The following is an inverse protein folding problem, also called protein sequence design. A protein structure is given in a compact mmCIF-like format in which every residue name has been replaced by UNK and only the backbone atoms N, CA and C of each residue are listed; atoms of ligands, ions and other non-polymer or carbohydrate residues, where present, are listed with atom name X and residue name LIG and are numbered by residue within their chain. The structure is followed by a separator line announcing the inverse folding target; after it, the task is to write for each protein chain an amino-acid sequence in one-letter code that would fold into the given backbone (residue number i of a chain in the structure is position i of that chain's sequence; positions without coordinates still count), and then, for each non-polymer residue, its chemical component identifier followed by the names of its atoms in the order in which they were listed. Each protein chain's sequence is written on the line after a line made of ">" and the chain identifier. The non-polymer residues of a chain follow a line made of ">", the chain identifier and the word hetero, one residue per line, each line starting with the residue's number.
data_IF_371366363662
#
_entry.id   IF_371366363662
#
_cell.length_a   1.000
_cell.length_b   1.000
_cell.length_c   1.000
_cell.angle_alpha   90.00
_cell.angle_beta   90.00
_cell.angle_gamma   90.00
#
_symmetry.space_group_name_H-M   'P 1'
#
loop_
_entity.id
_entity.type
_entity.pdbx_description
1 polymer ?
#
# COMPACT_ATOMS: atom_id res chain seq x y z
N UNK A 1 -7.36 -14.54 7.73
CA UNK A 1 -5.98 -13.86 7.43
C UNK A 1 -5.13 -14.90 6.16
N UNK A 2 -4.66 -13.96 5.44
CA UNK A 2 -3.44 -15.04 4.86
C UNK A 2 -2.43 -15.85 5.90
N UNK A 3 -2.06 -16.70 5.39
CA UNK A 3 -0.93 -18.05 6.15
C UNK A 3 -0.08 -18.07 5.18
N UNK A 4 0.22 -18.12 3.99
CA UNK A 4 1.33 -18.37 3.03
C UNK A 4 1.19 -18.26 1.62
N UNK A 5 2.21 -18.24 0.81
CA UNK A 5 2.04 -17.36 -0.59
C UNK A 5 3.20 -18.84 -1.28
N UNK A 6 2.24 -19.17 -2.28
CA UNK A 6 3.27 -19.97 -3.49
C UNK A 6 3.46 -19.09 -4.83
N UNK A 7 4.48 -19.51 -5.17
CA UNK A 7 5.13 -18.77 -6.46
C UNK A 7 5.75 -19.82 -7.20
N UNK A 8 5.07 -19.87 -8.42
CA UNK A 8 5.97 -21.09 -9.82
C UNK A 8 6.30 -19.63 -11.22
N UNK A 9 7.09 -20.06 -11.79
CA UNK A 9 8.07 -19.89 -13.26
C UNK A 9 7.65 -18.50 -12.81
N UNK A 10 8.15 -17.34 -11.77
CA UNK A 10 7.94 -16.15 -11.83
C UNK A 10 9.33 -15.55 -11.84
N UNK A 11 10.20 -14.99 -12.81
CA UNK A 11 11.27 -14.19 -12.68
C UNK A 11 12.71 -15.12 -12.02
N UNK A 12 12.75 -14.44 -11.14
CA UNK A 12 14.31 -15.43 -10.22
C UNK A 12 13.64 -16.79 -9.41
N UNK A 13 12.18 -17.09 -9.70
CA UNK A 13 11.46 -17.70 -8.28
C UNK A 13 10.66 -18.89 -9.36
N UNK A 14 11.76 -19.91 -9.35
CA UNK A 14 10.90 -21.21 -10.12
C UNK A 14 9.68 -22.02 -9.30
N UNK A 15 10.08 -21.99 -8.35
CA UNK A 15 8.90 -22.57 -7.24
C UNK A 15 9.43 -21.98 -5.83
N UNK A 16 8.45 -21.17 -4.69
CA UNK A 16 8.91 -21.29 -3.77
C UNK A 16 7.70 -20.51 -2.81
N UNK A 17 7.59 -20.96 -1.61
CA UNK A 17 6.52 -21.24 -0.42
C UNK A 17 7.24 -20.46 0.69
N UNK A 18 6.26 -19.01 1.03
CA UNK A 18 6.48 -17.84 2.12
C UNK A 18 5.52 -17.52 2.74
N UNK A 19 5.86 -18.37 4.17
CA UNK A 19 5.09 -18.16 5.53
C UNK A 19 4.92 -16.92 5.75
N UNK A 20 3.23 -16.47 6.03
CA UNK A 20 3.35 -15.51 6.40
C UNK A 20 2.77 -14.88 8.01
N UNK A 21 3.39 -13.97 8.92
CA UNK A 21 3.09 -13.86 10.29
C UNK A 21 2.30 -12.37 10.20
N UNK A 22 1.65 -12.09 11.51
CA UNK A 22 1.30 -10.49 11.63
C UNK A 22 1.87 -9.56 10.90
N UNK A 23 3.69 -9.70 11.11
CA UNK A 23 4.44 -8.91 11.00
C UNK A 23 5.60 -9.81 10.34
N UNK A 24 5.75 -9.56 8.94
CA UNK A 24 6.32 -10.24 7.99
C UNK A 24 7.49 -9.28 7.13
N UNK A 25 9.26 -9.63 7.92
CA UNK A 25 10.11 -8.55 7.34
C UNK A 25 10.88 -9.25 6.27
N UNK A 26 10.59 -8.94 5.31
CA UNK A 26 11.36 -9.70 4.02
C UNK A 26 13.06 -8.78 3.93
N UNK A 27 13.42 -9.36 3.85
CA UNK A 27 15.08 -8.94 4.12
C UNK A 27 16.36 -9.43 3.11
N UNK A 28 17.31 -8.71 2.64
CA UNK A 28 18.65 -9.76 1.63
C UNK A 28 19.04 -8.85 0.59
N UNK A 29 19.95 -9.18 0.12
CA UNK A 29 20.43 -8.53 -1.08
C UNK A 29 19.83 -7.97 -2.25
N UNK A 30 20.45 -7.02 -2.78
CA UNK A 30 19.57 -7.02 -3.95
C UNK A 30 19.67 -7.72 -4.95
N UNK A 31 18.25 -8.10 -5.78
CA UNK A 31 18.27 -9.30 -6.64
C UNK A 31 17.83 -10.49 -6.26
N UNK A 32 17.80 -10.70 -4.97
CA UNK A 32 16.85 -11.58 -4.23
C UNK A 32 15.53 -12.46 -3.89
N UNK A 33 14.79 -11.35 -5.24
CA UNK A 33 13.37 -11.97 -5.48
C UNK A 33 12.48 -11.22 -3.86
N UNK A 34 13.04 -10.16 -3.38
CA UNK A 34 12.07 -9.74 -2.45
C UNK A 34 11.36 -8.74 -3.15
N UNK A 35 11.26 -7.87 -3.96
CA UNK A 35 10.64 -7.45 -5.07
C UNK A 35 9.62 -7.94 -5.82
N UNK A 36 9.91 -9.13 -6.23
CA UNK A 36 9.19 -10.08 -7.40
C UNK A 36 8.38 -11.03 -6.40
N UNK A 37 8.52 -11.20 -4.98
CA UNK A 37 7.34 -11.16 -3.74
C UNK A 37 6.54 -10.56 -3.64
N UNK A 38 6.53 -9.12 -3.46
CA UNK A 38 5.81 -8.15 -3.56
C UNK A 38 5.28 -7.68 -4.74
N UNK A 39 5.45 -8.04 -5.82
CA UNK A 39 5.02 -7.97 -7.53
C UNK A 39 4.17 -9.13 -6.95
N UNK A 40 4.18 -9.88 -7.21
CA UNK A 40 3.35 -11.37 -7.25
C UNK A 40 2.19 -11.20 -6.24
N UNK A 41 1.91 -10.59 -4.96
CA UNK A 41 1.15 -9.93 -4.68
C UNK A 41 0.17 -9.05 -4.91
N UNK A 42 0.79 -7.84 -5.59
CA UNK A 42 0.24 -6.85 -6.19
C UNK A 42 -0.82 -7.50 -7.62
N UNK A 43 0.04 -8.06 -8.14
CA UNK A 43 -0.75 -9.24 -9.56
C UNK A 43 -1.63 -9.88 -9.17
N UNK A 44 -1.68 -10.34 -8.15
CA UNK A 44 -2.76 -11.65 -7.57
C UNK A 44 -3.86 -10.23 -6.92
N UNK A 45 -3.71 -9.01 -6.79
CA UNK A 45 -4.55 -8.20 -6.04
C UNK A 45 -5.19 -7.47 -7.02
N UNK A 46 -4.65 -7.31 -8.17
CA UNK A 46 -4.77 -6.71 -9.48
C UNK A 46 -5.76 -7.63 -10.36
N UNK A 47 -5.97 -9.05 -10.45
CA UNK A 47 -6.43 -9.75 -10.98
C UNK A 47 -7.52 -10.10 -10.36
N UNK A 48 -7.47 -10.05 -8.98
CA UNK A 48 -9.39 -10.26 -8.26
C UNK A 48 -10.20 -8.96 -8.52
N UNK A 49 -9.06 -7.77 -8.32
CA UNK A 49 -10.08 -6.55 -8.99
C UNK A 49 -10.08 -6.59 -10.13
N UNK A 50 -10.48 -7.40 -10.97
CA UNK A 50 -10.54 -7.28 -12.55
C UNK A 50 -10.27 -6.67 -13.30
N UNK A 51 -9.15 -6.43 -12.48
CA UNK A 51 -7.90 -5.03 -13.85
C UNK A 51 -6.84 -6.22 -13.92
N UNK A 52 -5.71 -5.62 -15.32
CA UNK A 52 -4.58 -6.14 -15.64
C UNK A 52 -4.04 -6.83 -14.62
N UNK A 53 -3.49 -8.25 -14.38
CA UNK A 53 -2.84 -8.78 -13.82
C UNK A 53 -1.06 -7.93 -14.14
N UNK A 54 -0.97 -7.78 -14.82
CA UNK A 54 0.51 -6.97 -15.84
C UNK A 54 0.85 -5.60 -14.68
N UNK A 55 2.10 -5.50 -14.49
CA UNK A 55 2.57 -4.44 -13.31
C UNK A 55 2.87 -3.59 -14.59
N UNK A 56 2.84 -2.10 -14.45
CA UNK A 56 3.47 -0.97 -15.57
C UNK A 56 4.70 -1.11 -15.55
N UNK A 57 5.46 -1.25 -16.47
CA UNK A 57 6.58 -1.25 -17.07
C UNK A 57 7.92 -2.71 -16.81
N UNK A 58 7.35 -3.47 -16.10
CA UNK A 58 7.53 -5.01 -15.89
C UNK A 58 7.62 -5.76 -17.34
N UNK A 59 6.96 -5.24 -18.39
CA UNK A 59 6.97 -6.39 -19.59
C UNK A 59 5.90 -6.98 -19.54
N UNK A 60 5.86 -7.87 -20.52
CA UNK A 60 4.61 -8.68 -20.73
C UNK A 60 4.51 -10.63 -19.93
N UNK A 61 4.19 -11.09 -20.20
CA UNK A 61 4.13 -13.04 -19.48
C UNK A 61 5.03 -12.77 -19.80
N UNK A 62 5.72 -13.01 -20.99
CA UNK A 62 7.39 -13.61 -21.36
C UNK A 62 8.67 -13.22 -20.70
N UNK A 63 8.65 -11.43 -20.35
CA UNK A 63 9.89 -10.89 -19.61
C UNK A 63 9.03 -11.37 -18.08
N UNK A 64 8.05 -11.74 -17.52
CA UNK A 64 7.50 -12.01 -16.19
C UNK A 64 8.24 -13.42 -15.61
N UNK A 65 7.87 -14.28 -17.22
CA UNK A 65 8.43 -15.86 -16.83
C UNK A 65 9.53 -16.26 -16.00
N UNK A 66 9.60 -17.28 -15.41
CA UNK A 66 11.34 -17.35 -14.89
C UNK A 66 12.52 -18.42 -16.35
N UNK A 67 13.38 -17.57 -16.35
CA UNK A 67 14.38 -18.49 -17.78
C UNK A 67 14.56 -19.96 -17.25
N UNK A 68 14.07 -20.64 -15.95
CA UNK A 68 14.29 -21.69 -15.60
C UNK A 68 13.10 -22.94 -15.47
N UNK A 69 12.01 -22.30 -16.47
CA UNK A 69 11.09 -23.01 -16.49
C UNK A 69 10.56 -23.11 -18.57
N UNK A 70 9.79 -23.55 -18.87
CA UNK A 70 9.55 -24.07 -20.06
C UNK A 70 8.84 -22.59 -20.81
N UNK A 71 9.38 -22.53 -22.23
CA UNK A 71 8.81 -21.28 -22.37
C UNK A 71 7.16 -21.10 -22.68
N UNK A 72 6.54 -22.07 -22.46
CA UNK A 72 5.00 -21.78 -22.30
C UNK A 72 4.52 -22.40 -21.04
N UNK A 73 5.22 -22.59 -20.25
CA UNK A 73 4.84 -23.15 -18.51
C UNK A 73 3.76 -21.47 -18.14
N UNK A 74 2.72 -21.77 -16.94
CA UNK A 74 1.94 -20.91 -16.45
C UNK A 74 2.93 -20.18 -15.45
N UNK A 75 2.73 -18.83 -14.54
CA UNK A 75 2.86 -18.35 -14.09
C UNK A 75 1.98 -18.37 -12.99
N UNK A 76 2.45 -19.34 -11.46
CA UNK A 76 1.20 -18.95 -10.73
C UNK A 76 1.26 -18.71 -9.45
N UNK A 77 0.64 -18.05 -9.10
CA UNK A 77 0.70 -17.49 -7.45
C UNK A 77 -0.82 -17.49 -7.20
N UNK A 78 -0.47 -18.19 -5.95
CA UNK A 78 -1.62 -19.00 -4.75
C UNK A 78 -1.01 -18.32 -3.04
N UNK A 79 -2.56 -18.28 -2.80
CA UNK A 79 -2.27 -17.74 -1.61
C UNK A 79 -3.78 -18.81 -0.84
N UNK A 80 -2.91 -18.71 0.38
CA UNK A 80 -3.10 -19.92 1.34
C UNK A 80 -3.75 -19.18 2.24
N UNK A 81 -5.36 -19.54 3.36
CA UNK A 81 -5.78 -18.25 4.09
C UNK A 81 -6.08 -19.43 5.61
N UNK A 82 -6.43 -18.58 6.43
CA UNK A 82 -6.76 -19.60 7.57
C UNK A 82 -8.09 -20.18 7.34
N UNK A 83 -8.44 -21.33 7.49
CA UNK A 83 -9.80 -22.07 7.24
C UNK A 83 -9.29 -23.20 6.12
N UNK A 84 -7.81 -23.94 6.18
CA UNK A 84 -8.05 -24.20 4.56
C UNK A 84 -8.00 -23.68 3.05
N UNK A 85 -8.94 -22.48 3.44
CA UNK A 85 -9.04 -21.90 2.23
C UNK A 85 -7.98 -21.44 0.88
N UNK A 86 -8.09 -21.75 -0.28
CA UNK A 86 -6.33 -21.69 -1.09
C UNK A 86 -7.42 -20.90 -2.16
N UNK A 87 -6.50 -19.83 -2.80
CA UNK A 87 -7.25 -19.26 -3.87
C UNK A 87 -5.81 -19.11 -4.78
N UNK A 88 -6.02 -18.76 -6.69
CA UNK A 88 -4.70 -18.88 -7.39
C UNK A 88 -5.70 -18.35 -8.10
N UNK A 89 -3.64 -17.39 -8.86
CA UNK A 89 -4.08 -16.44 -10.18
C UNK A 89 -3.11 -17.61 -10.73
N UNK A 90 -3.44 -18.01 -12.15
CA UNK A 90 -2.78 -18.60 -13.07
C UNK A 90 -2.56 -17.99 -14.25
N UNK A 91 -1.64 -17.39 -14.95
CA UNK A 91 -1.06 -16.65 -15.76
C UNK A 91 -0.55 -17.97 -16.89
N UNK A 92 -1.22 -17.69 -17.96
CA UNK A 92 -0.74 -18.00 -19.42
C UNK A 92 -0.37 -16.48 -20.67
N UNK A 93 -0.08 -17.42 -21.64
CA UNK A 93 0.94 -16.35 -22.84
C UNK A 93 -0.39 -14.95 -22.96
N UNK A 94 -1.37 -15.41 -22.82
CA UNK A 94 -2.16 -14.28 -23.52
C UNK A 94 -3.71 -14.45 -22.64
N UNK A 95 -3.49 -14.80 -21.15
CA UNK A 95 -5.30 -14.95 -20.46
C UNK A 95 -4.65 -15.70 -19.28
N UNK A 96 -5.79 -15.18 -18.30
CA UNK A 96 -5.83 -15.18 -17.51
C UNK A 96 -6.14 -16.64 -16.97
N UNK A 97 -5.58 -17.90 -17.07
CA UNK A 97 -5.98 -19.77 -16.83
C UNK A 97 -6.68 -19.75 -15.64
N UNK A 98 -6.63 -18.88 -14.45
CA UNK A 98 -7.72 -19.12 -12.80
C UNK A 98 -7.45 -17.58 -12.51
N UNK A 99 -8.55 -17.24 -12.16
CA UNK A 99 -8.74 -15.84 -11.46
C UNK A 99 -8.83 -16.13 -10.22
N UNK A 100 -8.43 -15.28 -9.32
CA UNK A 100 -8.24 -15.18 -7.33
C UNK A 100 -9.79 -15.17 -7.00
N UNK A 101 -10.32 -16.05 -5.87
CA UNK A 101 -11.78 -16.03 -5.55
C UNK A 101 -11.59 -15.20 -3.93
N UNK A 102 -10.85 -15.14 -3.54
CA UNK A 102 -9.99 -14.82 -2.51
C UNK A 102 -9.24 -13.35 -2.28
N UNK A 103 -9.31 -12.62 -2.22
CA UNK A 103 -7.97 -11.81 -1.62
C UNK A 103 -8.43 -11.20 -0.33
N UNK A 104 -7.10 -10.61 0.34
CA UNK A 104 -7.42 -9.99 2.17
C UNK A 104 -7.52 -8.15 0.84
N UNK A 105 -8.27 -7.52 2.24
CA UNK A 105 -8.07 -5.72 1.25
C UNK A 105 -6.76 -4.90 1.27
N UNK A 106 -6.05 -5.20 0.09
CA UNK A 106 -4.58 -4.91 -0.54
C UNK A 106 -4.16 -3.33 0.05
N UNK A 107 -3.72 -3.05 0.95
CA UNK A 107 -3.06 -1.27 1.08
C UNK A 107 -1.24 -2.00 0.33
N UNK A 108 -0.88 -0.63 -0.27
CA UNK A 108 0.26 -1.07 -0.79
C UNK A 108 1.09 0.45 -0.62
N UNK A 109 2.16 1.06 -0.39
CA UNK A 109 3.28 1.69 -0.63
C UNK A 109 4.37 1.28 -1.39
N UNK A 110 4.78 1.89 -2.11
CA UNK A 110 5.62 1.47 -2.90
C UNK A 110 7.08 1.92 -2.36
N UNK A 111 8.27 1.75 -2.79
CA UNK A 111 9.64 2.58 -2.83
C UNK A 111 9.71 3.71 -3.18
N UNK A 112 8.86 4.37 -4.39
CA UNK A 112 9.39 5.13 -5.47
C UNK A 112 7.76 5.64 -5.48
N UNK A 113 7.88 6.23 -3.85
CA UNK A 113 6.72 7.41 -3.55
C UNK A 113 6.83 8.28 -4.37
N UNK A 114 5.71 9.24 -4.60
CA UNK A 114 5.81 10.67 -4.84
C UNK A 114 6.74 11.46 -3.72
N UNK A 115 8.15 12.25 -3.73
CA UNK A 115 8.45 13.59 -2.96
C UNK A 115 7.24 14.68 -3.02
N UNK A 116 7.75 15.71 -2.75
CA UNK A 116 6.58 16.92 -2.59
C UNK A 116 6.39 17.74 -3.62
N UNK A 117 5.13 17.51 -3.93
CA UNK A 117 4.27 17.63 -5.18
C UNK A 117 3.34 18.88 -4.92
N UNK A 118 3.69 20.05 -6.11
CA UNK A 118 2.05 21.22 -5.74
C UNK A 118 1.01 20.47 -5.21
N UNK A 119 0.80 19.47 -6.00
CA UNK A 119 -0.60 18.87 -6.25
C UNK A 119 -0.63 17.14 -6.68
N UNK A 120 -1.77 16.98 -5.40
CA UNK A 120 -2.39 15.66 -5.38
C UNK A 120 -3.55 14.96 -6.35
N UNK A 121 -3.73 14.22 -7.48
CA UNK A 121 -4.76 13.71 -8.11
C UNK A 121 -5.68 13.20 -7.18
N UNK A 122 -7.14 13.25 -7.25
CA UNK A 122 -8.17 12.71 -6.43
C UNK A 122 -8.08 11.77 -7.34
N UNK A 123 -8.88 10.55 -6.50
CA UNK A 123 -9.38 9.12 -6.79
C UNK A 123 -10.81 9.46 -7.02
N UNK A 124 -11.04 9.08 -8.55
CA UNK A 124 -12.44 9.81 -8.62
C UNK A 124 -12.83 8.48 -9.69
N UNK A 125 -12.29 7.43 -9.21
CA UNK A 125 -13.02 6.20 -10.28
C UNK A 125 -14.44 6.10 -9.87
N UNK A 126 -15.23 5.08 -10.39
CA UNK A 126 -16.92 4.93 -10.00
C UNK A 126 -16.91 4.02 -8.59
N UNK A 127 -15.74 3.32 -8.79
CA UNK A 127 -15.26 2.06 -7.48
C UNK A 127 -14.04 2.38 -6.61
N UNK A 128 -14.41 3.94 -6.70
CA UNK A 128 -13.09 4.51 -6.38
C UNK A 128 -12.93 4.28 -4.37
N UNK A 129 -12.84 3.31 -4.46
CA UNK A 129 -12.39 2.50 -2.86
C UNK A 129 -11.45 3.14 -1.94
N UNK A 130 -11.17 3.63 -1.03
CA UNK A 130 -10.11 4.46 -0.37
C UNK A 130 -8.81 3.73 -0.41
N UNK A 131 -7.54 4.30 -1.37
CA UNK A 131 -6.61 3.61 -1.29
C UNK A 131 -5.16 4.46 -1.23
N UNK A 132 -4.07 4.67 -0.81
CA UNK A 132 -3.30 5.89 -1.03
C UNK A 132 -3.03 5.70 -2.37
N UNK A 133 -2.38 5.05 -2.96
CA UNK A 133 -2.05 4.80 -4.30
C UNK A 133 -0.37 4.21 -4.26
N UNK A 134 -0.03 3.77 -5.29
CA UNK A 134 1.25 2.79 -5.17
C UNK A 134 2.44 3.48 -4.83
N UNK A 135 2.30 5.19 -5.18
CA UNK A 135 3.50 6.04 -5.01
C UNK A 135 2.89 6.86 -3.68
N UNK A 136 1.78 6.50 -3.35
CA UNK A 136 1.13 8.44 -2.38
C UNK A 136 0.12 9.11 -3.18
N UNK A 137 -0.25 8.76 -4.54
CA UNK A 137 -0.68 9.90 -5.36
C UNK A 137 -1.98 10.47 -4.72
N UNK A 138 -2.79 9.36 -4.33
CA UNK A 138 -3.74 9.60 -3.82
C UNK A 138 -4.32 10.00 -2.15
N UNK A 139 -2.83 10.22 -1.57
CA UNK A 139 -2.75 10.21 0.04
C UNK A 139 -3.57 11.20 0.23
N UNK A 140 -4.23 12.13 0.14
CA UNK A 140 -4.86 13.53 0.41
C UNK A 140 -6.37 13.13 0.39
N UNK A 141 -6.61 12.39 -1.06
CA UNK A 141 -8.15 12.24 -1.11
C UNK A 141 -8.44 10.84 0.01
N UNK A 142 -7.81 10.08 0.04
CA UNK A 142 -7.58 8.62 0.94
C UNK A 142 -7.63 9.56 2.72
N UNK A 143 -6.96 10.21 3.13
CA UNK A 143 -7.25 10.73 4.32
C UNK A 143 -8.39 11.36 4.13
N UNK A 144 -8.97 12.60 3.12
CA UNK A 144 -10.24 13.67 3.06
C UNK A 144 -11.28 11.91 3.37
N UNK A 145 -11.46 10.82 2.57
CA UNK A 145 -12.27 10.03 2.82
C UNK A 145 -12.47 9.36 4.07
N UNK A 146 -11.92 9.22 5.19
CA UNK A 146 -11.70 8.36 6.45
C UNK A 146 -11.47 9.72 7.38
N UNK A 147 -11.78 11.04 7.42
CA UNK A 147 -12.29 11.87 7.84
C UNK A 147 -13.62 11.92 7.93
N UNK A 148 -13.83 12.30 6.62
CA UNK A 148 -15.88 12.52 6.24
C UNK A 148 -16.02 11.08 6.72
N UNK A 149 -15.84 9.98 6.85
CA UNK A 149 -16.77 9.10 7.17
C UNK A 149 -16.52 8.48 8.56
N UNK A 150 -15.58 9.47 9.17
CA UNK A 150 -15.72 9.40 11.04
C UNK A 150 -14.97 8.05 11.28
N UNK A 151 -13.83 7.64 10.77
CA UNK A 151 -13.15 6.70 11.17
C UNK A 151 -12.50 6.85 12.73
N UNK A 152 -12.44 5.72 12.76
CA UNK A 152 -11.86 5.88 14.48
C UNK A 152 -10.65 4.86 14.32
N UNK A 153 -9.49 4.97 15.08
CA UNK A 153 -8.68 4.00 15.52
C UNK A 153 -8.64 3.10 16.82
N UNK A 154 -7.68 2.21 16.72
CA UNK A 154 -7.69 1.52 17.95
C UNK A 154 -6.95 2.27 18.79
N UNK A 155 -7.42 1.60 20.50
CA UNK A 155 -6.64 1.95 21.18
C UNK A 155 -4.79 2.23 21.14
N UNK A 156 -4.28 0.85 20.60
CA UNK A 156 -2.77 0.79 20.43
C UNK A 156 -2.36 1.44 19.32
N UNK A 157 -3.20 2.23 18.73
CA UNK A 157 -2.70 3.14 17.46
C UNK A 157 -2.56 4.25 18.34
N UNK A 158 -3.05 4.69 19.08
CA UNK A 158 -3.57 6.10 19.27
C UNK A 158 -1.96 6.69 20.21
N UNK A 159 -1.95 8.03 19.30
CA UNK A 159 -0.34 8.63 19.84
C UNK A 159 -0.33 9.07 20.96
N UNK A 160 0.30 9.29 21.88
CA UNK A 160 -0.12 10.20 23.14
C UNK A 160 -0.10 11.67 22.85
N UNK A 161 0.26 12.25 21.99
CA UNK A 161 0.24 13.47 21.52
C UNK A 161 -1.34 13.83 20.35
N UNK A 162 -2.09 12.61 20.43
CA UNK A 162 -2.80 12.83 19.96
C UNK A 162 -4.28 13.60 20.69
N UNK A 163 -5.31 14.17 19.92
CA UNK A 163 -6.53 15.12 20.77
C UNK A 163 -8.20 14.47 20.86
N UNK A 164 -7.88 13.42 20.21
CA UNK A 164 -8.48 12.54 20.18
C UNK A 164 -8.41 11.02 19.36
N UNK A 165 -9.92 10.24 19.34
CA UNK A 165 -9.42 8.77 18.89
C UNK A 165 -10.27 8.79 17.13
N UNK A 166 -10.09 9.87 16.38
CA UNK A 166 -10.22 10.01 15.37
C UNK A 166 -9.35 9.82 14.12
N UNK A 167 -9.29 8.90 12.62
CA UNK A 167 -8.41 9.25 11.58
C UNK A 167 -7.68 10.95 12.11
N UNK A 168 -8.12 11.78 11.84
CA UNK A 168 -7.44 13.42 11.74
C UNK A 168 -6.37 13.11 12.95
N UNK A 169 -7.04 12.92 13.89
CA UNK A 169 -6.25 13.56 15.20
C UNK A 169 -5.52 12.78 15.75
N UNK A 170 -5.38 11.28 15.47
CA UNK A 170 -4.28 10.00 15.46
C UNK A 170 -3.13 10.13 14.84
N UNK A 171 -4.06 10.69 13.14
CA UNK A 171 -2.84 11.00 11.77
C UNK A 171 -1.77 11.96 12.52
N UNK A 172 -2.75 13.40 12.78
CA UNK A 172 -1.78 14.42 13.19
C UNK A 172 -0.45 14.24 14.31
N UNK A 173 -1.30 13.23 15.86
CA UNK A 173 -0.71 12.69 16.74
C UNK A 173 0.93 12.27 15.81
N UNK A 174 0.88 11.18 15.19
CA UNK A 174 1.80 10.77 14.60
C UNK A 174 2.86 11.68 13.71
N UNK A 175 2.27 12.72 12.95
CA UNK A 175 3.16 13.29 12.37
C UNK A 175 3.85 14.82 13.01
N UNK A 176 3.30 14.71 14.41
CA UNK A 176 3.99 15.50 15.47
C UNK A 176 4.94 14.91 15.59
N UNK A 177 4.80 12.98 15.99
CA UNK A 177 6.15 12.63 16.55
C UNK A 177 7.25 12.97 15.32
N UNK A 178 7.23 12.95 14.41
CA UNK A 178 8.07 12.38 13.25
C UNK A 178 8.86 14.08 12.84
N UNK A 179 7.57 15.05 12.69
CA UNK A 179 8.24 16.46 12.34
C UNK A 179 7.82 17.76 13.25
N UNK A 180 7.97 17.65 14.45
CA UNK A 180 7.55 17.74 15.64
C UNK A 180 7.55 19.29 15.77
N UNK A 181 6.04 20.29 15.40
CA UNK A 181 5.68 21.80 15.64
C UNK A 181 5.54 22.29 13.98
N UNK A 182 5.40 20.99 12.99
CA UNK A 182 5.32 21.48 11.82
C UNK A 182 3.51 21.31 11.68
N UNK A 183 2.83 22.75 11.09
CA UNK A 183 1.68 22.60 10.69
C UNK A 183 1.41 22.23 9.50
N UNK A 184 0.37 21.33 9.38
CA UNK A 184 -0.14 20.36 8.10
C UNK A 184 -1.28 20.88 7.58
N UNK A 185 -1.58 21.33 6.50
CA UNK A 185 -3.12 20.75 6.17
C UNK A 185 -3.00 20.82 4.92
N UNK A 186 -4.48 20.40 4.20
CA UNK A 186 -4.45 20.35 2.95
C UNK A 186 -6.22 20.45 2.59
N UNK A 187 -6.34 20.63 1.71
CA UNK A 187 -7.92 20.72 0.76
C UNK A 187 -7.90 20.13 -1.15
N UNK A 188 -8.95 19.78 -0.68
CA UNK A 188 -9.26 19.53 -2.10
C UNK A 188 -9.92 20.10 -3.22
N UNK A 189 -10.00 20.25 -4.18
CA UNK A 189 -10.67 20.70 -5.54
C UNK A 189 -11.11 19.76 -6.41
N UNK A 190 -12.83 19.11 -6.18
CA UNK A 190 -13.21 18.32 -7.22
C UNK A 190 -13.64 18.55 -8.13
N UNK A 191 -13.56 19.81 -8.74
CA UNK A 191 -13.49 20.12 -9.75
C UNK A 191 -12.49 20.02 -10.88
N UNK A 192 -11.38 20.15 -9.78
CA UNK A 192 -9.95 20.45 -10.84
C UNK A 192 -9.75 18.92 -10.43
N UNK A 193 -10.10 17.66 -10.39
CA UNK A 193 -9.85 16.54 -9.33
C UNK A 193 -8.45 16.95 -8.84
N UNK A 194 -8.26 17.22 -8.07
CA UNK A 194 -6.62 17.63 -7.27
C UNK A 194 -7.02 18.05 -5.90
N UNK A 195 -5.82 18.07 -5.38
CA UNK A 195 -5.62 18.30 -3.71
C UNK A 195 -4.05 19.16 -3.77
N UNK A 196 -4.07 19.85 -3.01
CA UNK A 196 -3.01 20.47 -2.74
C UNK A 196 -2.72 20.25 -1.07
N UNK A 197 -1.41 20.83 -0.57
CA UNK A 197 -1.56 20.59 0.79
C UNK A 197 0.02 21.97 1.28
N UNK A 198 -0.14 22.65 2.28
CA UNK A 198 0.46 23.30 3.18
C UNK A 198 1.72 22.94 4.70
N UNK A 199 2.84 23.29 4.52
CA UNK A 199 3.27 22.90 5.34
C UNK A 199 3.85 24.15 5.78
N UNK A 200 3.42 24.89 7.33
CA UNK A 200 3.66 25.95 7.81
C UNK A 200 3.54 27.33 6.93
N UNK A 201 2.34 27.04 5.94
CA UNK A 201 2.10 28.21 5.22
C UNK A 201 2.82 27.66 4.10
N UNK A 202 4.05 27.14 3.52
CA UNK A 202 4.56 26.72 2.31
C UNK A 202 4.02 25.66 1.51
N UNK A 203 4.26 26.05 0.23
CA UNK A 203 4.18 24.44 -0.98
C UNK A 203 5.40 23.25 -0.09
N UNK A 204 4.35 22.40 -0.34
CA UNK A 204 5.55 21.49 0.23
C UNK A 204 7.08 21.12 -0.77
N UNK A 205 6.74 21.39 -2.05
CA UNK A 205 8.31 21.28 -2.87
C UNK A 205 9.23 22.40 -2.08
N UNK A 206 8.45 23.26 -0.91
CA UNK A 206 9.91 24.43 -0.45
C UNK A 206 9.99 24.03 1.05
N UNK A 207 9.73 23.15 1.26
CA UNK A 207 9.72 22.99 2.93
C UNK A 207 10.83 21.16 3.11
N UNK A 208 11.15 20.67 2.39
CA UNK A 208 11.68 19.13 2.81
C UNK A 208 10.64 18.11 2.21
N UNK A 209 11.19 16.92 2.09
CA UNK A 209 10.56 15.72 1.36
C UNK A 209 10.27 15.42 2.30
N UNK A 210 10.76 14.88 3.41
CA UNK A 210 10.54 14.21 4.64
C UNK A 210 9.17 13.49 5.28
N UNK A 211 8.25 14.67 5.23
CA UNK A 211 6.77 14.53 5.66
C UNK A 211 6.07 14.05 4.28
N UNK A 212 5.93 14.64 3.16
CA UNK A 212 5.75 14.19 1.76
C UNK A 212 6.02 12.16 1.25
N UNK A 213 7.13 12.29 1.98
CA UNK A 213 7.52 11.20 1.38
C UNK A 213 6.74 9.79 3.02
N UNK A 214 6.86 10.05 3.84
CA UNK A 214 6.20 9.27 4.99
C UNK A 214 4.69 9.68 5.54
N UNK A 215 4.06 10.65 5.24
CA UNK A 215 2.68 10.55 5.12
C UNK A 215 1.86 9.18 4.29
N UNK A 216 2.39 8.80 3.22
CA UNK A 216 1.79 7.74 2.69
C UNK A 216 1.96 6.60 3.26
N UNK A 217 3.06 6.47 4.40
CA UNK A 217 3.17 5.36 4.87
C UNK A 217 2.12 5.36 6.30
N UNK A 218 2.06 6.68 7.13
CA UNK A 218 1.49 6.17 8.22
C UNK A 218 0.03 6.11 7.77
N UNK A 219 -0.63 7.13 6.73
CA UNK A 219 -1.92 7.21 6.76
C UNK A 219 -2.40 5.56 5.87
N UNK A 220 -1.69 4.67 5.25
CA UNK A 220 -2.00 3.88 4.76
C UNK A 220 -2.03 2.87 6.12
N UNK A 221 -0.86 2.74 7.06
CA UNK A 221 -0.84 1.84 8.47
C UNK A 221 -2.00 2.40 9.07
N UNK A 222 -2.69 3.59 9.44
CA UNK A 222 -3.47 3.81 10.43
C UNK A 222 -4.52 3.38 9.57
N UNK A 223 -5.11 3.72 8.13
CA UNK A 223 -6.34 3.18 6.98
C UNK A 223 -6.53 1.67 7.49
N UNK A 224 -5.23 0.75 7.24
CA UNK A 224 -5.84 -0.23 7.66
C UNK A 224 -5.86 -1.02 8.80
N UNK A 225 -5.64 -0.41 9.70
CA UNK A 225 -6.02 -0.73 11.07
C UNK A 225 -7.10 0.37 11.97
N UNK A 226 -8.10 0.98 10.80
CA UNK A 226 -9.04 2.20 11.18
C UNK A 226 -10.59 1.29 11.03
N UNK A 227 -11.34 1.51 11.98
CA UNK A 227 -12.64 0.88 12.31
C UNK A 227 -14.03 1.57 11.72
N UNK A 228 -14.37 1.62 10.84
CA UNK A 228 -15.79 2.52 10.78
C UNK A 228 -16.59 2.53 11.99
N UNK A 229 -17.04 3.94 12.00
CA UNK A 229 -17.95 4.09 12.94
C UNK A 229 -19.31 3.39 13.09
N UNK A 230 -20.18 2.70 13.71
CA UNK A 230 -20.99 2.36 14.05
C UNK A 230 -22.40 2.25 13.71
N UNK A 231 -22.43 3.91 12.66
CA UNK A 231 -23.73 4.46 11.43
C UNK A 231 -22.39 3.98 10.31
N UNK A 232 -22.98 3.36 9.06
CA UNK A 232 -22.15 3.55 7.92
C UNK A 232 -23.78 4.06 7.04
N UNK A 233 -23.17 4.93 6.16
CA UNK A 233 -24.69 5.22 5.40
C UNK A 233 -24.47 5.64 4.41
N UNK A 234 -23.03 4.81 3.32
CA UNK A 234 -22.76 4.79 2.26
C UNK A 234 -22.77 3.28 1.97
N UNK A 235 -23.53 3.06 0.74
CA UNK A 235 -23.17 1.46 0.60
C UNK A 235 -21.55 0.84 0.01
N UNK A 236 -20.52 1.73 -0.25
CA UNK A 236 -19.32 1.37 -0.58
C UNK A 236 -18.69 1.16 0.45
N UNK A 237 -18.97 2.05 1.64
CA UNK A 237 -18.40 1.45 3.05
C UNK A 237 -18.39 0.66 3.86
N UNK A 238 -20.36 0.15 3.88
CA UNK A 238 -20.75 -1.25 4.02
C UNK A 238 -19.99 -2.30 3.36
N UNK A 239 -19.77 -2.35 2.02
CA UNK A 239 -19.02 -3.35 1.21
C UNK A 239 -17.56 -3.00 1.59
N UNK A 240 -17.03 -2.32 1.37
CA UNK A 240 -15.60 -2.54 1.88
C UNK A 240 -14.95 -2.86 3.44
N UNK A 241 -15.63 -2.52 4.50
CA UNK A 241 -15.96 -2.90 5.79
C UNK A 241 -16.08 -4.61 5.82
N UNK A 242 -17.33 -5.27 5.29
CA UNK A 242 -17.24 -6.14 5.27
C UNK A 242 -16.12 -6.99 4.06
N UNK A 243 -15.97 -6.80 3.32
CA UNK A 243 -14.80 -6.84 2.61
C UNK A 243 -13.47 -7.37 3.57
N UNK A 244 -12.90 -6.15 4.49
CA UNK A 244 -12.02 -6.20 5.44
C UNK A 244 -12.40 -7.18 6.53
N UNK A 245 -13.75 -7.62 7.05
CA UNK A 245 -14.19 -8.42 8.17
C UNK A 245 -13.78 -9.93 7.71
N UNK A 246 -14.14 -10.35 6.55
CA UNK A 246 -14.33 -11.63 5.94
C UNK A 246 -13.10 -12.33 5.37
N UNK A 247 -12.49 -11.19 4.69
CA UNK A 247 -10.53 -11.44 3.75
C UNK A 247 -9.79 -11.22 4.65
N UNK A 248 -9.67 -10.38 5.80
CA UNK A 248 -8.58 -9.84 6.12
C UNK A 248 -7.95 -8.24 5.76
N UNK A 249 -6.95 -7.98 6.17
CA UNK A 249 -6.46 -6.74 5.73
C UNK A 249 -4.59 -7.27 5.65
N UNK A 250 -3.98 -6.70 4.66
CA UNK A 250 -3.05 -6.69 3.90
C UNK A 250 -2.05 -5.37 3.47
N UNK A 251 -1.24 -5.21 4.38
CA UNK A 251 -0.28 -3.79 4.46
C UNK A 251 1.00 -4.06 3.82
N UNK A 252 1.83 -4.13 2.66
CA UNK A 252 2.54 -4.04 2.07
C UNK A 252 3.46 -3.07 1.71
N UNK A 253 4.55 -2.66 2.51
CA UNK A 253 5.43 -1.52 2.43
C UNK A 253 6.43 -1.89 1.89
N UNK A 254 6.90 -0.96 0.84
CA UNK A 254 8.43 -1.18 0.24
C UNK A 254 9.34 0.02 0.29
N UNK A 255 9.93 -0.53 1.07
CA UNK A 255 11.12 1.23 1.14
C UNK A 255 12.43 1.27 0.31
N UNK A 256 12.52 2.14 -0.16
CA UNK A 256 13.67 2.39 -1.04
C UNK A 256 14.74 1.36 -0.49
N UNK A 257 15.99 1.05 -0.82
CA UNK A 257 17.02 0.54 -0.43
C UNK A 257 17.85 1.99 0.23
N UNK A 258 18.16 2.25 1.52
CA UNK A 258 18.53 3.50 2.16
C UNK A 258 19.85 3.00 1.41
N UNK A 259 20.27 3.55 0.69
CA UNK A 259 21.98 3.78 0.25
C UNK A 259 22.45 4.53 1.07
N UNK A 260 22.43 4.32 2.12
CA UNK A 260 23.40 5.07 3.55
C UNK A 260 24.29 4.77 2.88
N UNK A 261 24.83 5.86 1.55
CA UNK A 261 26.33 6.29 1.30
C UNK A 261 27.08 6.81 2.34
N UNK A 262 28.35 5.86 2.40
CA UNK A 262 29.00 6.50 3.91
C UNK A 262 29.70 7.46 3.63
N UNK A 263 29.01 8.75 3.14
CA UNK A 263 29.02 9.87 3.15
C UNK A 263 27.70 10.64 4.32
N UNK A 264 26.57 10.13 4.17
CA UNK A 264 25.71 10.40 5.18
C UNK A 264 25.88 10.36 6.61
N UNK A 265 26.79 9.37 6.95
CA UNK A 265 27.15 9.09 8.23
C UNK A 265 27.93 10.13 9.19
N UNK A 266 29.02 11.39 8.12
CA UNK A 266 29.43 12.47 8.51
C UNK A 266 28.92 13.58 9.04
N UNK A 267 27.55 14.00 8.75
CA UNK A 267 26.58 15.21 8.97
C UNK A 267 25.81 14.94 10.29
N UNK A 268 25.21 13.93 10.50
CA UNK A 268 24.48 14.01 11.98
C UNK A 268 25.88 13.97 13.45
N UNK A 269 26.69 14.90 13.70
CA UNK A 269 27.50 14.96 14.62
C UNK A 269 26.82 14.46 15.69
N UNK A 270 27.85 13.48 15.86
CA UNK A 270 27.69 12.76 17.62
C UNK A 270 29.38 12.93 17.56
N UNK A 271 29.87 13.94 18.80
CA UNK A 271 31.32 14.01 19.65
C UNK A 271 30.82 12.62 20.17
#
# INVERSE_FOLDING_TARGET
>A
MIKQLEIKGYKSIVNQKIDFSNLTLLAGLNNSGKSSIIQSLRMYSAAYNGSSPLLGGHGNISDLRSDFVNANDSIDIKLSFEENIISSLCLGDHEILESPIKCPEFFYVGADRLGPQPFLPLNVALDAKPKVGDRGEYVFDFIKKLEESGYLLPEQMIHSLAQGKTFEFVLQGWLNEISPGVQFSFSTNRKADISHAEIDNFRPANVGFGLSYTLPIIAATLGATALAPSYLLDDWLVQWEKHKKENGVLLVLENPEAIFTHKVKRQWGYY
#
